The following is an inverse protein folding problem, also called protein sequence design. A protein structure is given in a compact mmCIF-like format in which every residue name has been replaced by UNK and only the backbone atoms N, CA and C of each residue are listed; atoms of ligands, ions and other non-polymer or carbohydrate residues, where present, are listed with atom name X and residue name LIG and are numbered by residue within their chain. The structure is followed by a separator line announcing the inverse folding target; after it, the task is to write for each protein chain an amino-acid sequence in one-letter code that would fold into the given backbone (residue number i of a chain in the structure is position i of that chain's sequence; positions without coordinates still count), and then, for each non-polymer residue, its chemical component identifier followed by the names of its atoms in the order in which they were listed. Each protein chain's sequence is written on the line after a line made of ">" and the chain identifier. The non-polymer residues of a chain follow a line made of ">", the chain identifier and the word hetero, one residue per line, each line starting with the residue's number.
data_IF_794855472575
#
_entry.id   IF_794855472575
#
_cell.length_a   1.000
_cell.length_b   1.000
_cell.length_c   1.000
_cell.angle_alpha   90.00
_cell.angle_beta   90.00
_cell.angle_gamma   90.00
#
_symmetry.space_group_name_H-M   'P 1'
#
loop_
_entity.id
_entity.type
_entity.pdbx_description
1 polymer ?
#
# COMPACT_ATOMS: atom_id res chain seq x y z
N UNK A 1 8.05 -14.66 -16.35
CA UNK A 1 6.78 -13.67 -16.30
C UNK A 1 6.00 -13.68 -14.71
N UNK A 2 5.96 -12.33 -14.30
CA UNK A 2 5.61 -12.12 -12.61
C UNK A 2 4.57 -10.64 -12.92
N UNK A 3 3.82 -10.76 -11.65
CA UNK A 3 2.25 -9.70 -11.79
C UNK A 3 3.65 -8.41 -11.58
N UNK A 4 2.94 -7.35 -12.16
CA UNK A 4 4.02 -6.09 -12.08
C UNK A 4 3.67 -5.43 -10.92
N UNK A 5 2.54 -5.57 -10.07
CA UNK A 5 2.54 -4.93 -8.48
C UNK A 5 3.27 -6.01 -8.07
N UNK A 6 3.43 -7.08 -8.10
CA UNK A 6 4.82 -8.00 -7.34
C UNK A 6 6.05 -7.54 -7.67
N UNK A 7 6.34 -7.30 -8.93
CA UNK A 7 7.65 -6.32 -9.29
C UNK A 7 7.64 -4.88 -8.70
N UNK A 8 6.90 -4.20 -9.27
CA UNK A 8 7.14 -2.92 -7.94
C UNK A 8 7.60 -2.48 -6.80
N UNK A 9 6.85 -3.62 -6.17
CA UNK A 9 7.03 -4.18 -4.50
C UNK A 9 8.32 -4.80 -4.24
N UNK A 10 8.43 -5.63 -5.51
CA UNK A 10 10.18 -6.25 -4.70
C UNK A 10 10.86 -5.30 -5.23
N UNK A 11 11.46 -4.37 -6.10
CA UNK A 11 12.05 -3.42 -6.71
C UNK A 11 12.21 -2.39 -5.75
N UNK A 12 10.52 -1.91 -4.41
CA UNK A 12 10.91 -1.52 -3.15
C UNK A 12 9.89 0.20 -4.43
N UNK A 13 9.86 0.12 -5.10
CA UNK A 13 9.00 1.32 -5.81
C UNK A 13 7.84 1.67 -5.03
N UNK A 14 6.58 0.95 -4.55
CA UNK A 14 5.49 1.22 -4.10
C UNK A 14 4.91 -0.28 -3.41
N UNK A 15 4.53 -0.38 -2.33
CA UNK A 15 3.82 -1.24 -1.86
C UNK A 15 3.04 -1.77 -2.43
N UNK A 16 2.74 -3.16 -2.68
CA UNK A 16 1.49 -4.54 -3.78
C UNK A 16 -0.14 -3.32 -4.07
N UNK A 17 -0.08 -3.05 -2.98
CA UNK A 17 -1.96 -2.16 -3.33
C UNK A 17 -1.42 -1.13 -3.92
N UNK A 18 -0.32 -0.08 -3.07
CA UNK A 18 0.04 1.13 -3.88
C UNK A 18 -0.16 0.88 -5.64
N UNK A 19 0.64 0.17 -5.44
CA UNK A 19 1.60 -0.20 -7.07
C UNK A 19 0.09 -0.57 -7.60
N UNK A 20 -0.64 -1.27 -7.18
CA UNK A 20 -2.26 -1.49 -8.02
C UNK A 20 -3.08 -0.25 -8.29
N UNK A 21 -3.23 1.00 -7.26
CA UNK A 21 -3.52 1.92 -7.54
C UNK A 21 -3.25 2.83 -8.64
N UNK A 22 -1.73 3.01 -8.17
CA UNK A 22 -0.66 3.44 -9.88
C UNK A 22 -1.32 3.04 -11.03
N UNK A 23 -1.25 1.76 -10.69
CA UNK A 23 -1.97 1.12 -12.31
C UNK A 23 -4.02 1.42 -12.26
N UNK A 24 -4.29 1.36 -11.93
CA UNK A 24 -5.84 1.81 -12.18
C UNK A 24 -5.82 2.97 -12.24
N UNK A 25 -4.70 4.09 -11.86
CA UNK A 25 -4.87 6.03 -11.88
C UNK A 25 -3.95 6.23 -13.24
N UNK A 26 -3.68 5.23 -13.91
CA UNK A 26 -2.95 5.22 -15.28
C UNK A 26 -1.92 5.93 -15.88
N UNK A 27 -1.41 5.28 -13.93
CA UNK A 27 0.39 6.23 -13.32
C UNK A 27 1.55 5.43 -14.09
N UNK A 28 0.63 4.22 -14.57
CA UNK A 28 2.11 2.98 -15.08
C UNK A 28 1.94 2.46 -16.36
N UNK A 29 3.23 3.09 -17.37
CA UNK A 29 3.06 2.01 -18.50
C UNK A 29 4.42 1.47 -18.48
N UNK A 30 3.83 0.43 -19.27
CA UNK A 30 4.78 -0.78 -19.84
C UNK A 30 4.98 -1.07 -21.32
N UNK A 31 6.42 -0.75 -21.36
CA UNK A 31 6.83 -0.68 -22.97
C UNK A 31 6.23 0.56 -23.94
N UNK A 32 5.99 1.64 -22.96
CA UNK A 32 4.79 2.79 -23.60
C UNK A 32 3.35 2.50 -23.82
N UNK A 33 3.02 1.78 -23.54
CA UNK A 33 1.90 1.07 -23.05
C UNK A 33 1.07 1.22 -22.11
N UNK A 34 -0.16 1.59 -21.57
CA UNK A 34 -1.16 1.77 -20.39
C UNK A 34 -1.25 -0.07 -20.25
N UNK A 35 -1.12 -0.72 -18.36
CA UNK A 35 -1.21 -1.72 -17.76
C UNK A 35 -2.18 -1.33 -16.91
N UNK A 36 -2.73 -2.42 -16.53
CA UNK A 36 -3.87 -3.09 -15.84
C UNK A 36 -3.54 -4.14 -14.70
N UNK A 37 -3.99 -3.78 -13.50
CA UNK A 37 -3.77 -4.20 -12.51
C UNK A 37 -4.24 -5.82 -12.78
N UNK A 38 -3.01 -6.77 -12.29
CA UNK A 38 -2.86 -8.52 -12.46
C UNK A 38 -2.09 -8.57 -13.88
N UNK A 39 -2.12 -7.76 -14.50
CA UNK A 39 -0.45 -8.12 -15.63
C UNK A 39 0.52 -8.45 -15.66
N UNK A 40 0.99 -9.18 -16.53
CA UNK A 40 2.61 -9.79 -16.25
C UNK A 40 3.41 -9.15 -17.15
N UNK A 41 4.81 -9.17 -16.42
CA UNK A 41 5.87 -8.71 -16.86
C UNK A 41 7.20 -9.32 -16.47
N UNK A 42 7.93 -9.65 -18.00
CA UNK A 42 9.29 -9.80 -18.12
C UNK A 42 10.66 -8.78 -17.52
N UNK A 43 10.83 -9.03 -16.17
CA UNK A 43 12.03 -7.81 -15.82
C UNK A 43 13.25 -7.55 -16.43
N UNK A 44 13.25 -8.74 -17.41
CA UNK A 44 14.50 -8.85 -18.00
C UNK A 44 14.63 -7.94 -19.51
N UNK A 45 13.17 -7.94 -19.69
CA UNK A 45 13.02 -7.69 -21.29
C UNK A 45 12.08 -6.09 -21.40
N UNK A 46 10.59 -6.23 -20.35
CA UNK A 46 9.62 -5.26 -20.25
C UNK A 46 10.85 -3.90 -19.36
N UNK A 47 10.37 -2.90 -20.16
CA UNK A 47 10.83 -1.63 -19.79
C UNK A 47 9.41 -0.88 -18.79
N UNK A 48 9.38 -0.49 -17.48
CA UNK A 48 8.50 0.17 -16.86
C UNK A 48 8.68 1.34 -16.68
N UNK A 49 7.77 2.66 -17.02
CA UNK A 49 7.88 4.06 -16.91
C UNK A 49 6.55 4.27 -15.45
N UNK A 50 6.85 5.21 -14.56
CA UNK A 50 5.91 5.48 -13.72
C UNK A 50 6.04 7.46 -14.21
N UNK A 51 4.27 7.73 -14.65
CA UNK A 51 4.42 9.43 -14.63
C UNK A 51 4.41 10.07 -13.82
N UNK A 52 5.04 11.02 -14.35
CA UNK A 52 5.41 12.41 -12.84
C UNK A 52 4.49 12.59 -11.97
N UNK A 53 3.00 12.38 -12.16
CA UNK A 53 1.81 12.71 -11.35
C UNK A 53 2.09 10.94 -10.25
N UNK A 54 2.27 10.30 -10.67
CA UNK A 54 2.56 8.90 -9.78
C UNK A 54 3.41 9.07 -8.93
N UNK A 55 4.76 9.45 -9.31
CA UNK A 55 6.12 9.53 -8.52
C UNK A 55 5.56 10.71 -7.41
N UNK A 56 4.75 12.14 -7.66
CA UNK A 56 4.46 12.51 -6.25
C UNK A 56 3.53 12.20 -5.70
N UNK A 57 2.69 11.21 -5.89
CA UNK A 57 1.97 10.29 -5.04
C UNK A 57 2.70 9.21 -4.12
N UNK A 58 4.18 8.70 -4.71
CA UNK A 58 4.92 7.79 -3.58
C UNK A 58 5.92 8.59 -2.45
N UNK A 59 5.75 10.32 -2.89
CA UNK A 59 6.92 10.96 -1.92
C UNK A 59 6.18 11.17 -0.71
N UNK A 60 5.00 11.01 -0.49
CA UNK A 60 4.03 11.21 0.88
C UNK A 60 3.93 9.91 1.54
N UNK A 61 5.37 9.81 2.44
CA UNK A 61 5.50 9.17 3.23
C UNK A 61 5.51 9.34 4.59
N UNK A 62 3.99 8.96 5.58
CA UNK A 62 4.09 9.81 6.89
C UNK A 62 3.87 8.21 8.05
N UNK A 63 4.79 8.45 8.81
CA UNK A 63 4.60 7.26 9.89
C UNK A 63 4.77 8.09 11.55
N UNK A 64 3.69 7.04 11.86
CA UNK A 64 3.53 7.84 13.46
C UNK A 64 3.41 6.23 14.35
N UNK A 65 3.96 6.49 15.69
CA UNK A 65 4.13 5.89 16.36
C UNK A 65 2.65 6.05 17.37
N UNK A 66 1.64 5.10 17.45
CA UNK A 66 0.92 5.15 19.01
C UNK A 66 1.12 4.67 19.61
N UNK A 67 0.23 4.62 21.09
CA UNK A 67 0.31 3.40 21.92
C UNK A 67 -1.01 3.40 21.94
N UNK A 68 -1.21 1.95 21.33
CA UNK A 68 -2.60 1.11 21.46
C UNK A 68 -2.89 0.81 22.81
N UNK A 69 -4.36 1.11 23.55
CA UNK A 69 -4.78 0.60 24.10
C UNK A 69 -5.35 -0.99 24.13
N UNK A 70 -5.71 -1.51 25.14
CA UNK A 70 -6.47 -2.81 25.31
C UNK A 70 -7.78 -2.46 24.57
N UNK A 71 -8.16 -3.56 24.01
CA UNK A 71 -9.50 -4.03 24.25
C UNK A 71 -9.75 -3.60 22.31
N UNK A 72 -8.69 -3.17 21.59
CA UNK A 72 -8.77 -2.58 20.22
C UNK A 72 -7.99 -3.34 19.26
N UNK A 73 -8.53 -3.70 17.87
CA UNK A 73 -8.16 -4.38 16.73
C UNK A 73 -6.89 -3.57 16.20
N UNK A 74 -5.72 -4.01 16.06
CA UNK A 74 -4.53 -3.45 15.06
C UNK A 74 -4.62 -3.46 13.94
N UNK A 75 -5.72 -3.83 12.95
CA UNK A 75 -6.33 -3.71 12.13
C UNK A 75 -7.51 -3.29 11.64
N UNK A 76 -8.15 -2.36 10.75
CA UNK A 76 -9.07 -1.51 9.84
C UNK A 76 -10.22 -2.85 9.27
N UNK A 77 -10.61 -4.09 9.79
CA UNK A 77 -10.99 -4.88 9.88
C UNK A 77 -12.57 -4.44 10.63
N UNK A 78 -13.48 -3.99 9.84
CA UNK A 78 -14.94 -3.04 10.39
C UNK A 78 -15.43 -4.33 11.05
N UNK A 79 -15.26 -5.54 10.25
CA UNK A 79 -16.54 -6.02 10.89
C UNK A 79 -15.95 -7.39 12.01
N UNK A 80 -14.82 -6.86 12.59
CA UNK A 80 -14.38 -7.54 13.52
C UNK A 80 -14.82 -7.06 15.15
N UNK A 81 -14.88 -5.93 15.31
CA UNK A 81 -15.07 -4.61 16.39
C UNK A 81 -13.92 -3.63 16.39
N UNK A 82 -14.32 -2.64 17.55
CA UNK A 82 -13.62 -1.86 17.46
C UNK A 82 -11.66 -1.63 17.15
N UNK A 83 -11.38 -0.77 16.48
CA UNK A 83 -9.94 -0.78 16.21
C UNK A 83 -9.38 0.98 16.57
N UNK A 84 -8.14 0.49 16.38
CA UNK A 84 -6.98 1.54 16.75
C UNK A 84 -7.20 2.88 15.94
N UNK A 85 -8.21 3.00 14.57
CA UNK A 85 -8.64 4.04 14.32
C UNK A 85 -9.95 4.45 14.66
N UNK A 86 -10.66 3.72 15.70
CA UNK A 86 -11.48 4.42 16.37
C UNK A 86 -11.19 5.62 17.60
N UNK A 87 -9.75 4.93 17.86
CA UNK A 87 -9.36 5.82 19.18
C UNK A 87 -8.53 6.86 18.16
N UNK A 88 -7.38 6.46 17.24
CA UNK A 88 -7.03 7.97 16.40
C UNK A 88 -7.37 8.14 15.24
N UNK A 89 -8.23 8.92 14.61
CA UNK A 89 -9.26 9.24 13.50
C UNK A 89 -8.45 9.79 12.81
N UNK A 90 -7.44 11.10 13.57
CA UNK A 90 -6.64 11.41 12.49
C UNK A 90 -5.48 10.70 11.61
N UNK A 91 -5.66 9.51 12.10
CA UNK A 91 -4.76 8.44 11.33
C UNK A 91 -5.53 7.82 10.52
N UNK A 92 -6.61 7.75 10.06
CA UNK A 92 -7.55 7.10 9.30
C UNK A 92 -7.20 6.79 8.47
N UNK A 93 -6.26 7.28 7.14
CA UNK A 93 -6.14 7.08 5.96
C UNK A 93 -4.73 6.03 6.15
N UNK A 94 -4.11 6.22 7.36
CA UNK A 94 -3.00 5.31 7.16
C UNK A 94 -2.93 3.77 7.69
N UNK A 95 -1.63 2.86 7.44
CA UNK A 95 -2.36 1.39 7.69
C UNK A 95 -1.17 1.10 8.65
N UNK A 96 -1.69 0.19 9.66
CA UNK A 96 -0.54 -0.60 10.70
C UNK A 96 0.78 -1.58 10.03
N UNK A 97 1.43 -1.24 11.14
CA UNK A 97 2.49 -1.94 10.95
C UNK A 97 2.86 -3.12 11.64
N UNK A 98 2.53 -4.01 11.63
CA UNK A 98 2.95 -5.39 12.78
C UNK A 98 1.55 -5.09 13.36
N UNK A 99 0.71 -6.53 14.25
CA UNK A 99 -0.09 -6.51 14.88
C UNK A 99 -0.40 -6.56 16.37
N UNK A 100 -0.33 -5.84 17.08
CA UNK A 100 -0.71 -6.10 18.32
C UNK A 100 -2.02 -7.05 18.88
N UNK A 101 -2.43 -8.07 19.65
CA UNK A 101 -3.56 -8.53 20.11
C UNK A 101 -4.45 -7.92 20.71
N UNK A 102 -5.70 -7.93 20.78
CA UNK A 102 -6.89 -7.34 21.51
C UNK A 102 -6.82 -6.95 22.57
N UNK A 103 -6.37 -7.91 23.52
CA UNK A 103 -5.89 -7.82 24.81
C UNK A 103 -4.70 -7.58 25.75
N UNK A 104 -3.84 -6.99 24.11
CA UNK A 104 -2.46 -6.38 24.64
C UNK A 104 -2.51 -5.02 24.31
N UNK A 105 -1.27 -4.42 24.82
CA UNK A 105 -0.99 -2.33 24.71
C UNK A 105 0.55 -2.34 23.86
N UNK A 106 0.48 -0.95 23.80
CA UNK A 106 2.09 -0.60 23.17
C UNK A 106 1.82 -0.11 22.26
#
# INVERSE_FOLDING_TARGET
>A
MIRIEKHLSDTGVASRREAKRLIEEGFVLVNGKPTQPGDKIDPSKDRIDIKKQGLVSLDQKETVLVYKPRGYLSSKDVGAGKNIFDVFPQFAHLNTVGRLDKESEG
#
